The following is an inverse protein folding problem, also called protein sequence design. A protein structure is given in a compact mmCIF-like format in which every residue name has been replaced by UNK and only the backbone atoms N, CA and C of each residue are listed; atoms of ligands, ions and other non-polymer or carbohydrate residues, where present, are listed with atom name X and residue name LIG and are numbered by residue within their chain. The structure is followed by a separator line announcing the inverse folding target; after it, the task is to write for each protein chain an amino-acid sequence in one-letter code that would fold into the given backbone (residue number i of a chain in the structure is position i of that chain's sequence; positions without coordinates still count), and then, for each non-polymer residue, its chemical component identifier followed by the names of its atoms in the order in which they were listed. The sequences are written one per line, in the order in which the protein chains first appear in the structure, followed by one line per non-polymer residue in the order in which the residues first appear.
data_IF_494072203979
#
_entry.id   IF_494072203979
#
_cell.length_a   1.000
_cell.length_b   1.000
_cell.length_c   1.000
_cell.angle_alpha   90.00
_cell.angle_beta   90.00
_cell.angle_gamma   90.00
#
_symmetry.space_group_name_H-M   'P 1'
#
loop_
_entity.id
_entity.type
_entity.pdbx_description
1 polymer ?
#
# COMPACT_ATOMS: atom_id res chain seq x y z
N UNK A 1 -18.85 -1.11 -46.51
CA UNK A 1 -20.81 -0.37 -46.09
C UNK A 1 -21.02 -0.31 -45.05
N UNK A 2 -21.48 0.83 -44.62
CA UNK A 2 -22.00 2.42 -45.01
C UNK A 2 -22.14 3.68 -44.16
N UNK A 3 -20.80 4.13 -44.63
CA UNK A 3 -20.82 5.84 -44.50
C UNK A 3 -21.81 6.70 -45.05
N UNK A 4 -23.20 6.64 -43.66
CA UNK A 4 -24.56 7.65 -44.21
C UNK A 4 -23.68 8.64 -44.18
N UNK A 5 -23.27 9.23 -44.97
CA UNK A 5 -23.40 10.82 -45.18
C UNK A 5 -24.68 11.98 -44.83
N UNK A 6 -24.94 12.08 -43.47
CA UNK A 6 -25.82 12.87 -42.94
C UNK A 6 -25.83 14.17 -43.22
N UNK A 7 -25.09 14.57 -44.49
CA UNK A 7 -26.41 15.88 -45.07
C UNK A 7 -25.41 17.21 -44.18
N UNK A 8 -24.54 17.81 -44.90
CA UNK A 8 -24.19 19.32 -44.48
C UNK A 8 -25.73 19.76 -45.82
N UNK A 9 -26.80 19.96 -44.91
CA UNK A 9 -27.89 20.74 -45.46
C UNK A 9 -27.19 22.23 -45.63
N UNK A 10 -27.28 23.14 -46.96
CA UNK A 10 -26.59 24.49 -46.96
C UNK A 10 -27.88 24.93 -45.99
N UNK A 11 -28.97 25.04 -46.12
CA UNK A 11 -30.31 25.65 -45.49
C UNK A 11 -30.27 25.50 -43.85
N UNK A 12 -29.96 24.38 -43.70
CA UNK A 12 -29.92 24.02 -42.01
C UNK A 12 -29.08 24.90 -40.80
N UNK A 13 -29.18 26.22 -40.27
CA UNK A 13 -28.31 26.95 -39.78
C UNK A 13 -27.75 25.98 -38.52
N UNK A 14 -28.78 25.67 -37.76
CA UNK A 14 -28.75 24.58 -36.84
C UNK A 14 -27.62 23.39 -36.81
N UNK A 15 -27.62 22.86 -38.11
CA UNK A 15 -26.99 21.66 -38.27
C UNK A 15 -25.24 22.37 -38.36
N UNK A 16 -24.95 23.47 -38.87
CA UNK A 16 -23.56 24.16 -38.40
C UNK A 16 -23.35 24.34 -37.15
N UNK A 17 -24.21 24.78 -36.74
CA UNK A 17 -23.98 25.02 -35.19
C UNK A 17 -23.45 23.80 -34.36
N UNK A 18 -24.35 23.05 -34.72
CA UNK A 18 -24.36 21.68 -34.33
C UNK A 18 -22.77 20.93 -34.33
N UNK A 19 -22.76 21.76 -36.01
CA UNK A 19 -20.89 20.73 -35.84
C UNK A 19 -19.98 21.62 -35.34
N UNK A 20 -20.27 22.86 -35.41
CA UNK A 20 -19.30 23.42 -34.52
C UNK A 20 -18.63 23.43 -33.31
N UNK A 21 -19.97 22.92 -32.44
CA UNK A 21 -20.29 22.42 -31.22
C UNK A 21 -19.86 21.05 -30.50
N UNK A 22 -20.07 20.43 -31.52
CA UNK A 22 -19.27 19.18 -31.57
C UNK A 22 -18.23 18.91 -31.65
N UNK A 23 -17.73 19.23 -32.84
CA UNK A 23 -15.89 19.57 -33.29
C UNK A 23 -15.43 20.12 -31.85
N UNK A 24 -15.91 21.18 -31.24
CA UNK A 24 -15.40 21.88 -29.86
C UNK A 24 -15.49 20.78 -28.91
N UNK A 25 -16.39 20.08 -28.46
CA UNK A 25 -16.44 19.40 -27.57
C UNK A 25 -15.13 18.18 -28.12
N UNK A 26 -15.26 17.45 -28.94
CA UNK A 26 -14.04 16.19 -29.41
C UNK A 26 -12.93 17.10 -29.37
N UNK A 27 -12.57 18.62 -29.62
CA UNK A 27 -11.51 18.45 -29.27
C UNK A 27 -11.09 19.18 -27.76
N UNK A 28 -12.41 19.75 -27.29
CA UNK A 28 -11.84 19.44 -25.36
C UNK A 28 -11.59 18.43 -24.72
N UNK A 29 -12.62 17.00 -25.26
CA UNK A 29 -12.61 16.17 -25.11
C UNK A 29 -10.83 15.19 -25.45
N UNK A 30 -10.58 15.37 -26.11
CA UNK A 30 -9.69 15.30 -26.62
C UNK A 30 -7.88 15.44 -26.10
N UNK A 31 -8.00 16.86 -26.08
CA UNK A 31 -6.90 17.82 -24.82
C UNK A 31 -7.43 16.95 -23.32
N UNK A 32 -8.63 16.88 -23.03
CA UNK A 32 -8.58 16.71 -21.67
C UNK A 32 -7.96 14.79 -20.97
N UNK A 33 -8.73 14.15 -22.67
CA UNK A 33 -8.21 12.89 -22.46
C UNK A 33 -6.65 12.90 -22.60
N UNK A 34 -6.15 13.79 -23.28
CA UNK A 34 -4.45 13.43 -23.14
C UNK A 34 -3.69 14.29 -21.40
N UNK A 35 -4.85 15.08 -20.99
CA UNK A 35 -4.51 15.75 -19.71
C UNK A 35 -4.27 14.34 -18.87
N UNK A 36 -5.40 14.11 -18.29
CA UNK A 36 -5.71 13.12 -17.68
C UNK A 36 -4.93 11.52 -17.79
N UNK A 37 -4.11 11.12 -19.22
CA UNK A 37 -3.15 10.56 -19.66
C UNK A 37 -1.53 10.99 -19.50
N UNK A 38 -1.38 12.38 -18.96
CA UNK A 38 0.07 12.78 -18.82
C UNK A 38 0.63 12.31 -17.29
N UNK A 39 1.89 11.71 -17.61
CA UNK A 39 2.61 11.39 -16.49
C UNK A 39 2.91 12.63 -15.21
N UNK A 40 2.57 13.60 -15.88
CA UNK A 40 1.94 14.97 -14.98
C UNK A 40 0.93 14.64 -14.09
N UNK A 41 0.08 14.56 -14.78
CA UNK A 41 -1.61 14.23 -13.47
C UNK A 41 -1.35 13.02 -12.96
N UNK A 42 -1.08 11.56 -13.23
CA UNK A 42 -0.39 10.99 -12.60
C UNK A 42 0.30 11.46 -11.09
N UNK A 43 1.82 12.06 -11.61
CA UNK A 43 2.77 12.11 -10.67
C UNK A 43 2.13 13.30 -9.72
N UNK A 44 1.34 14.38 -10.06
CA UNK A 44 0.62 15.20 -9.28
C UNK A 44 -0.69 14.58 -8.24
N UNK A 45 -1.53 13.66 -8.84
CA UNK A 45 -2.34 13.19 -8.15
C UNK A 45 -1.80 12.18 -6.89
N UNK A 46 -0.96 11.07 -7.61
CA UNK A 46 -0.27 10.65 -6.57
C UNK A 46 0.74 10.99 -5.49
N UNK A 47 1.14 12.24 -5.50
CA UNK A 47 1.69 13.17 -4.39
C UNK A 47 0.29 13.87 -3.32
N UNK A 48 -0.61 14.44 -4.12
CA UNK A 48 -1.57 14.40 -3.45
C UNK A 48 -2.29 13.46 -2.31
N UNK A 49 -2.53 12.30 -3.19
CA UNK A 49 -2.86 11.03 -2.50
C UNK A 49 -1.77 10.97 -1.31
N UNK A 50 -0.75 10.32 -1.56
CA UNK A 50 0.42 10.81 -0.75
C UNK A 50 0.39 11.57 0.37
N UNK A 51 0.35 12.82 0.25
CA UNK A 51 -0.07 13.96 1.21
C UNK A 51 -0.83 13.69 2.20
N UNK A 52 -2.12 13.20 0.98
CA UNK A 52 -3.12 13.32 2.16
C UNK A 52 -3.35 11.81 2.95
N UNK A 53 -2.49 10.78 2.91
CA UNK A 53 -2.11 9.52 3.29
C UNK A 53 -1.28 10.14 4.48
N UNK A 54 -0.28 10.63 4.11
CA UNK A 54 0.89 11.08 5.30
C UNK A 54 0.00 11.89 6.33
N UNK A 55 -0.66 12.69 5.91
CA UNK A 55 -1.85 13.83 6.88
C UNK A 55 -2.34 13.24 7.63
N UNK A 56 -3.35 12.22 7.15
CA UNK A 56 -3.92 11.19 8.15
C UNK A 56 -3.05 10.14 8.55
N UNK A 57 -2.21 9.67 8.97
CA UNK A 57 -1.11 8.91 9.62
C UNK A 57 -1.30 9.18 11.22
N UNK A 58 -1.51 10.73 11.97
CA UNK A 58 -2.00 10.39 13.02
C UNK A 58 -3.72 9.57 13.39
N UNK A 59 -4.45 9.81 12.05
CA UNK A 59 -5.69 9.64 12.22
C UNK A 59 -5.93 7.29 12.42
N UNK A 60 -4.65 7.42 11.26
CA UNK A 60 -4.83 6.05 11.35
C UNK A 60 -4.11 5.22 12.27
N UNK A 61 -3.17 5.73 13.34
CA UNK A 61 -2.65 5.47 14.40
C UNK A 61 -3.71 5.24 15.55
N UNK A 62 -4.64 6.87 15.31
CA UNK A 62 -5.69 6.90 16.54
C UNK A 62 -6.55 5.05 15.74
N UNK A 63 -6.84 5.18 14.91
CA UNK A 63 -7.86 4.07 14.44
C UNK A 63 -6.97 2.70 14.71
N UNK A 64 -5.89 2.35 14.75
CA UNK A 64 -5.24 0.93 14.69
C UNK A 64 -5.68 1.19 16.51
N UNK A 65 -5.24 2.04 17.23
CA UNK A 65 -4.96 1.95 18.94
C UNK A 65 -6.56 1.77 19.60
N UNK A 66 -7.60 2.54 18.52
CA UNK A 66 -8.94 2.22 18.99
C UNK A 66 -9.51 0.57 18.44
N UNK A 67 -9.08 -0.22 17.21
CA UNK A 67 -9.13 -1.85 17.19
C UNK A 67 -8.42 -2.31 18.18
N UNK A 68 -7.09 -2.32 18.10
CA UNK A 68 -6.36 -2.63 19.64
C UNK A 68 -7.11 -3.01 21.03
N UNK A 69 -7.44 -1.63 21.08
CA UNK A 69 -8.28 -1.51 22.17
C UNK A 69 -9.67 -2.52 22.49
N UNK A 70 -10.48 -2.59 21.04
CA UNK A 70 -11.94 -3.23 20.82
C UNK A 70 -10.89 -5.15 20.69
N UNK A 71 -10.10 -5.03 20.59
CA UNK A 71 -9.48 -6.76 20.21
C UNK A 71 -9.27 -6.88 21.92
N UNK A 72 -9.20 -6.30 22.54
CA UNK A 72 -8.42 -6.15 24.16
C UNK A 72 -9.73 -6.88 24.64
N UNK A 73 -10.89 -5.44 24.72
CA UNK A 73 -11.97 -6.46 24.80
C UNK A 73 -12.81 -7.66 24.61
N UNK A 74 -12.19 -7.88 23.62
CA UNK A 74 -12.64 -8.95 23.01
C UNK A 74 -11.66 -10.10 23.54
N UNK A 75 -10.96 -10.21 24.55
CA UNK A 75 -9.69 -10.90 25.07
C UNK A 75 -8.79 -11.24 23.56
N UNK A 76 -9.04 -10.48 22.36
CA UNK A 76 -7.95 -10.90 21.65
C UNK A 76 -6.76 -10.23 21.47
N UNK A 77 -5.51 -11.35 21.58
CA UNK A 77 -4.28 -10.16 21.26
C UNK A 77 -4.26 -9.50 19.72
N UNK A 78 -3.80 -8.41 20.07
CA UNK A 78 -3.19 -7.99 18.46
C UNK A 78 -1.96 -8.39 18.07
N UNK A 79 -2.42 -8.11 16.44
CA UNK A 79 -1.19 -8.93 15.56
C UNK A 79 0.49 -8.42 15.77
N UNK A 80 0.63 -7.32 16.62
CA UNK A 80 1.98 -6.91 16.97
C UNK A 80 2.21 -7.58 18.62
N UNK A 81 1.60 -7.96 19.26
CA UNK A 81 1.49 -8.36 20.57
C UNK A 81 2.37 -10.03 20.13
N UNK A 82 0.92 -10.75 19.24
CA UNK A 82 1.71 -12.03 18.87
C UNK A 82 3.18 -11.98 18.31
N UNK A 83 3.31 -10.97 17.81
CA UNK A 83 4.66 -11.25 16.88
C UNK A 83 5.96 -11.00 17.61
N UNK A 84 5.83 -9.94 18.86
CA UNK A 84 6.59 -9.63 19.86
C UNK A 84 6.88 -10.80 20.69
N UNK A 85 5.78 -11.59 21.02
CA UNK A 85 6.00 -12.55 21.38
C UNK A 85 6.82 -13.84 21.11
N UNK A 86 6.28 -13.84 19.70
CA UNK A 86 7.30 -14.97 18.45
C UNK A 86 9.18 -14.51 18.37
N UNK A 87 9.09 -13.32 18.41
CA UNK A 87 10.76 -12.68 18.42
C UNK A 87 11.24 -13.09 20.11
N UNK A 88 10.91 -13.39 21.19
CA UNK A 88 10.95 -13.22 22.43
C UNK A 88 11.12 -15.04 22.63
N UNK A 89 10.23 -15.24 22.16
CA UNK A 89 10.36 -17.07 21.71
C UNK A 89 11.64 -17.32 20.84
N UNK A 90 12.05 -17.07 19.95
CA UNK A 90 12.82 -17.22 19.36
C UNK A 90 14.37 -16.86 19.92
N UNK A 91 14.25 -15.74 20.53
CA UNK A 91 15.59 -15.39 21.26
C UNK A 91 15.91 -16.22 22.39
N UNK A 92 14.43 -16.67 23.44
CA UNK A 92 14.92 -17.97 24.13
C UNK A 92 15.16 -19.21 23.56
N UNK A 93 15.04 -19.79 22.45
CA UNK A 93 14.78 -20.81 21.80
C UNK A 93 16.95 -20.73 21.94
N UNK A 94 17.47 -19.81 20.79
CA UNK A 94 18.73 -19.33 20.75
C UNK A 94 19.81 -19.36 22.13
N UNK A 95 19.35 -19.16 22.77
CA UNK A 95 19.86 -18.94 24.13
C UNK A 95 19.90 -20.44 24.95
N UNK A 96 18.76 -21.15 24.57
CA UNK A 96 18.77 -22.20 25.39
C UNK A 96 19.40 -23.50 24.27
N UNK A 97 20.02 -23.46 23.16
CA UNK A 97 20.67 -24.25 21.92
C UNK A 97 22.27 -23.69 22.72
N UNK A 98 22.32 -22.62 22.88
CA UNK A 98 24.01 -21.90 23.04
C UNK A 98 23.97 -22.61 24.74
N UNK A 99 23.26 -22.29 25.63
CA UNK A 99 22.94 -23.60 27.14
C UNK A 99 23.54 -24.80 26.93
N UNK A 100 22.98 -25.93 25.77
CA UNK A 100 23.07 -26.96 25.44
C UNK A 100 24.30 -27.60 24.82
N UNK A 101 24.69 -26.64 24.02
CA UNK A 101 26.16 -26.52 23.45
C UNK A 101 27.19 -26.19 24.47
N UNK A 102 27.24 -25.33 25.30
CA UNK A 102 28.23 -25.41 26.64
C UNK A 102 27.88 -26.55 27.62
N UNK A 103 26.56 -27.08 27.98
CA UNK A 103 26.63 -28.25 28.70
C UNK A 103 27.35 -29.25 27.78
N UNK A 104 27.27 -29.84 26.75
CA UNK A 104 27.79 -30.36 26.20
C UNK A 104 29.09 -30.42 26.67
N UNK A 105 29.40 -29.04 25.83
CA UNK A 105 31.30 -29.13 26.20
C UNK A 105 32.02 -29.22 27.62
N UNK A 106 30.89 -28.98 28.65
CA UNK A 106 31.40 -29.00 30.20
C UNK A 106 31.41 -30.64 30.54
N UNK A 107 30.57 -31.54 29.64
CA UNK A 107 29.98 -32.53 30.35
C UNK A 107 31.02 -34.03 29.57
N UNK A 108 31.79 -33.12 28.28
CA UNK A 108 32.87 -33.72 27.32
C UNK A 108 33.97 -33.35 27.94
N UNK A 109 34.55 -32.53 28.78
CA UNK A 109 35.66 -31.99 29.34
C UNK A 109 35.82 -33.25 30.25
N UNK A 110 37.28 -34.33 29.62
CA UNK A 110 37.52 -35.06 30.60
C UNK A 110 38.35 -34.45 31.82
N UNK A 111 37.69 -34.55 33.20
CA UNK A 111 38.45 -34.68 34.34
C UNK A 111 40.25 -33.93 33.69
N UNK A 112 40.41 -33.14 33.67
CA UNK A 112 41.98 -32.69 33.59
C UNK A 112 42.59 -32.85 34.91
N UNK A 113 42.94 -34.28 35.31
CA UNK A 113 43.82 -34.37 36.60
C UNK A 113 44.86 -33.73 36.41
N UNK A 114 45.32 -32.86 37.75
CA UNK A 114 46.46 -32.23 37.71
C UNK A 114 47.63 -33.26 37.08
N UNK A 115 48.75 -32.66 36.81
CA UNK A 115 50.21 -33.95 36.70
C UNK A 115 50.87 -32.94 37.29
N UNK A 116 51.67 -33.68 38.46
CA UNK A 116 52.35 -33.33 39.13
C UNK A 116 53.54 -32.39 39.08
#
# INVERSE_FOLDING_TARGET
MSKNAETCNPFDPFGVMKQMRDSGLEQWSNAMSQWVHSDAYAQATGQMLDAWLTTSRPLREAMQTALSHALAQCNMPSRDEVTRLAERLTNIEMRLDDMDAKLDACMQQPRQEPTP
#
